data_IF_854364808523
#
_entry.id   IF_854364808523
#
_cell.length_a   1.000
_cell.length_b   1.000
_cell.length_c   1.000
_cell.angle_alpha   90.00
_cell.angle_beta   90.00
_cell.angle_gamma   90.00
#
_symmetry.space_group_name_H-M   'P 1'
#
loop_
_entity.id
_entity.type
_entity.pdbx_description
1 polymer ?
#
# COMPACT_ATOMS: atom_id res chain seq x y z
N UNK A 1 8.39 3.90 -8.71
CA UNK A 1 8.00 2.80 -7.90
C UNK A 1 7.05 1.48 -7.40
N UNK A 2 7.64 0.35 -7.64
CA UNK A 2 6.81 -0.62 -7.10
C UNK A 2 6.06 -0.49 -5.77
N UNK A 3 4.65 -0.83 -5.52
CA UNK A 3 3.40 -0.84 -4.17
C UNK A 3 2.65 -2.55 -4.40
N UNK A 4 2.56 -2.76 -3.29
CA UNK A 4 1.30 -3.50 -3.13
C UNK A 4 0.12 -2.56 -3.38
N UNK A 5 -0.69 -3.63 -4.36
CA UNK A 5 -2.07 -2.49 -4.53
C UNK A 5 -3.58 -3.50 -4.18
N UNK A 6 -4.49 -2.96 -4.19
CA UNK A 6 -5.20 -4.15 -3.99
C UNK A 6 -6.49 -4.09 -5.40
N UNK A 7 -6.85 -5.16 -5.67
CA UNK A 7 -7.08 -5.05 -7.24
C UNK A 7 -8.63 -5.80 -6.78
N UNK A 8 -9.41 -6.42 -5.76
CA UNK A 8 -10.20 -7.13 -5.57
C UNK A 8 -10.26 -8.05 -4.44
N UNK A 9 -11.09 -8.29 -3.91
CA UNK A 9 -11.55 -9.19 -2.99
C UNK A 9 -10.26 -10.82 -3.24
N UNK A 10 -9.40 -10.81 -2.19
CA UNK A 10 -8.41 -11.87 -2.75
C UNK A 10 -7.29 -11.58 -3.46
N UNK A 11 -7.29 -10.25 -4.51
CA UNK A 11 -6.90 -10.26 -5.41
C UNK A 11 -5.75 -8.66 -4.73
N UNK A 12 -4.45 -9.15 -4.55
CA UNK A 12 -3.41 -8.17 -4.40
C UNK A 12 -1.98 -7.99 -5.16
N UNK A 13 -1.71 -7.49 -5.86
CA UNK A 13 -0.95 -7.50 -6.87
C UNK A 13 0.66 -6.01 -6.56
N UNK A 14 1.58 -6.56 -7.12
CA UNK A 14 2.43 -5.68 -7.01
C UNK A 14 2.63 -4.75 -8.14
N UNK A 15 2.31 -3.66 -8.24
CA UNK A 15 2.17 -2.80 -9.62
C UNK A 15 3.47 -1.50 -9.28
N UNK A 16 3.78 -1.44 -10.59
CA UNK A 16 4.45 0.14 -10.82
C UNK A 16 4.03 1.17 -10.77
N UNK A 17 3.93 1.84 -9.75
CA UNK A 17 3.21 3.47 -9.67
C UNK A 17 4.11 4.31 -9.63
N UNK A 18 3.47 5.82 -9.81
CA UNK A 18 4.10 7.60 -9.76
C UNK A 18 5.14 7.22 -8.36
N UNK A 19 6.06 7.73 -8.35
CA UNK A 19 7.13 7.98 -7.58
C UNK A 19 6.36 9.16 -6.27
N UNK A 20 6.25 8.54 -5.17
CA UNK A 20 5.56 9.70 -3.89
C UNK A 20 6.06 11.13 -4.49
N UNK A 21 5.16 11.84 -3.78
CA UNK A 21 5.75 14.02 -3.69
C UNK A 21 5.03 14.37 -2.74
N UNK A 22 6.14 15.11 -2.24
CA UNK A 22 5.59 16.47 -1.48
C UNK A 22 3.96 16.75 -1.56
N UNK A 23 3.29 17.15 -0.69
CA UNK A 23 1.85 17.83 -0.65
C UNK A 23 1.76 18.82 0.04
N UNK A 24 2.41 18.89 0.90
CA UNK A 24 2.61 19.56 2.30
C UNK A 24 4.19 19.83 3.00
N UNK A 25 4.14 21.20 3.24
CA UNK A 25 5.50 21.62 3.80
C UNK A 25 6.59 20.55 4.92
N UNK A 26 5.21 20.00 5.58
CA UNK A 26 6.09 19.18 6.79
C UNK A 26 6.08 17.67 6.46
N UNK A 27 5.25 17.42 4.93
CA UNK A 27 5.73 15.91 4.50
C UNK A 27 6.94 15.54 4.33
N UNK A 28 7.47 14.16 4.57
CA UNK A 28 8.11 13.22 4.24
C UNK A 28 8.55 12.30 3.17
N UNK A 29 9.71 12.04 2.49
CA UNK A 29 9.40 10.85 1.47
C UNK A 29 10.73 9.90 2.41
N UNK A 30 9.77 8.73 2.74
CA UNK A 30 10.89 7.40 3.11
C UNK A 30 11.24 6.49 2.35
N UNK A 31 12.68 6.16 2.29
CA UNK A 31 13.01 4.56 1.87
C UNK A 31 12.81 3.91 2.57
N UNK A 32 11.72 3.25 2.72
CA UNK A 32 11.31 1.81 2.94
C UNK A 32 12.45 0.54 2.78
N UNK A 33 12.97 0.28 3.90
CA UNK A 33 14.03 -1.07 4.18
C UNK A 33 13.72 -2.06 4.36
N UNK A 34 12.36 -1.79 5.12
CA UNK A 34 11.14 -3.00 5.73
C UNK A 34 10.08 -2.77 6.28
N UNK A 35 9.13 -4.11 5.64
CA UNK A 35 7.68 -3.55 5.57
C UNK A 35 7.09 -4.97 6.60
N UNK A 36 6.60 -5.35 7.03
CA UNK A 36 5.46 -6.35 6.86
C UNK A 36 3.89 -6.08 7.01
N UNK A 37 3.05 -8.10 6.96
CA UNK A 37 1.89 -7.79 6.73
C UNK A 37 1.23 -7.80 8.51
N UNK A 38 0.36 -6.70 8.48
CA UNK A 38 -0.46 -7.45 9.83
C UNK A 38 -1.69 -8.25 9.62
N UNK A 39 -2.17 -9.00 10.88
CA UNK A 39 -3.54 -9.12 10.51
C UNK A 39 -4.56 -8.50 10.65
N UNK A 40 -4.67 -7.14 10.33
CA UNK A 40 -5.87 -6.22 10.23
C UNK A 40 -5.67 -6.08 8.45
N UNK A 41 -4.80 -6.64 7.66
CA UNK A 41 -4.69 -6.34 6.51
C UNK A 41 -5.50 -7.50 5.61
N UNK A 42 -5.36 -8.45 6.41
CA UNK A 42 -6.30 -9.44 6.20
C UNK A 42 -8.25 -9.30 5.77
N UNK A 43 -8.40 -7.95 6.67
CA UNK A 43 -10.11 -7.51 6.51
C UNK A 43 -9.85 -6.87 4.64
N UNK A 44 -8.89 -6.30 4.52
CA UNK A 44 -8.91 -5.47 3.10
C UNK A 44 -8.62 -6.70 2.61
N UNK A 45 -7.64 -7.91 2.20
CA UNK A 45 -7.33 -8.67 1.69
C UNK A 45 -8.91 -9.93 1.10
N UNK A 46 -9.49 -9.67 2.12
CA UNK A 46 -11.02 -10.75 2.06
C UNK A 46 -11.84 -9.63 1.25
N UNK A 47 -11.39 -8.47 0.66
CA UNK A 47 -13.20 -7.29 0.46
C UNK A 47 -13.31 -6.65 1.49
N UNK A 48 -13.85 -5.61 1.72
CA UNK A 48 -13.81 -4.57 2.77
C UNK A 48 -15.41 -4.74 2.66
N UNK A 49 -15.61 -6.13 3.51
CA UNK A 49 -17.36 -6.53 4.19
C UNK A 49 -17.56 -5.40 5.03
N UNK A 50 -18.34 -4.40 4.65
CA UNK A 50 -19.00 -3.81 5.10
C UNK A 50 -20.23 -4.32 5.97
#
# INVERSE_FOLDING_TARGET
MKAVTFQGSKDMQVKEVPDAKLQQKDDIVVRITSTAICGSDLHIYQGLAS
#
